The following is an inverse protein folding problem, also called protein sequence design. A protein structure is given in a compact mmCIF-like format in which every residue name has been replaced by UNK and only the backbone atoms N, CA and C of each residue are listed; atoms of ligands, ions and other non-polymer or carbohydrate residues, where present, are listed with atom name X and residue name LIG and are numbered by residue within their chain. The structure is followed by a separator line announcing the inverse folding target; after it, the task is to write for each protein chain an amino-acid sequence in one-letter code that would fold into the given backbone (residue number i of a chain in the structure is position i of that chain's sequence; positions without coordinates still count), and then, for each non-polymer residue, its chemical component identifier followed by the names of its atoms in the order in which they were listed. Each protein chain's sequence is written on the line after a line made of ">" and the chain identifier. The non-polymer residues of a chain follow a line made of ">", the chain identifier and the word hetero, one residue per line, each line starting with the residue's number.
data_IF_223418489468
#
_entry.id   IF_223418489468
#
_cell.length_a   1.000
_cell.length_b   1.000
_cell.length_c   1.000
_cell.angle_alpha   90.00
_cell.angle_beta   90.00
_cell.angle_gamma   90.00
#
_symmetry.space_group_name_H-M   'P 1'
#
loop_
_entity.id
_entity.type
_entity.pdbx_description
1 polymer ?
#
# COMPACT_ATOMS: atom_id res chain seq x y z
N UNK A 1 -25.08 58.17 1.02
CA UNK A 1 -25.39 57.33 2.17
C UNK A 1 -24.42 55.97 1.27
N UNK A 2 -23.44 55.13 -0.03
CA UNK A 2 -23.47 54.21 -0.14
C UNK A 2 -21.82 54.01 0.36
N UNK A 3 -21.00 54.32 0.53
CA UNK A 3 -19.53 54.35 0.67
C UNK A 3 -18.84 53.76 2.20
N UNK A 4 -19.79 53.79 2.99
CA UNK A 4 -19.58 53.29 4.67
C UNK A 4 -20.20 51.64 4.42
N UNK A 5 -21.15 51.15 3.50
CA UNK A 5 -21.05 49.66 3.68
C UNK A 5 -20.51 48.76 2.39
N UNK A 6 -20.02 49.69 1.28
CA UNK A 6 -18.65 49.82 0.61
C UNK A 6 -17.35 48.83 1.31
N UNK A 7 -17.10 50.03 2.00
CA UNK A 7 -15.70 49.54 2.84
C UNK A 7 -15.83 48.78 3.37
N UNK A 8 -16.50 48.36 4.30
CA UNK A 8 -16.79 47.08 5.63
C UNK A 8 -17.08 45.89 4.41
N UNK A 9 -18.00 46.04 3.62
CA UNK A 9 -18.82 44.65 3.13
C UNK A 9 -17.51 43.73 2.13
N UNK A 10 -16.95 44.77 1.33
CA UNK A 10 -15.76 44.51 0.44
C UNK A 10 -14.73 43.32 1.40
N UNK A 11 -13.84 43.99 2.22
CA UNK A 11 -12.95 43.61 3.44
C UNK A 11 -13.62 41.63 4.22
N UNK A 12 -14.94 41.79 4.30
CA UNK A 12 -15.56 40.67 5.14
C UNK A 12 -15.52 39.91 3.77
N UNK A 13 -16.29 40.40 2.48
CA UNK A 13 -16.35 39.32 1.17
C UNK A 13 -14.97 38.52 0.76
N UNK A 14 -14.09 39.62 0.64
CA UNK A 14 -12.88 39.00 0.37
C UNK A 14 -12.45 38.06 1.23
N UNK A 15 -12.35 38.47 2.52
CA UNK A 15 -12.00 37.28 3.85
C UNK A 15 -12.86 35.55 3.72
N UNK A 16 -14.27 35.71 3.28
CA UNK A 16 -15.19 34.51 2.97
C UNK A 16 -14.88 33.79 2.19
N UNK A 17 -14.81 34.91 0.59
CA UNK A 17 -14.06 34.00 -0.69
C UNK A 17 -12.57 33.69 -0.40
N UNK A 18 -11.60 34.39 0.93
CA UNK A 18 -10.06 33.51 0.37
C UNK A 18 -10.43 32.68 1.37
N UNK A 19 -11.20 32.05 2.42
CA UNK A 19 -11.61 31.22 3.15
C UNK A 19 -11.70 30.26 2.02
N UNK A 20 -13.09 30.39 2.03
CA UNK A 20 -13.33 29.44 1.17
C UNK A 20 -12.73 28.35 -0.18
N UNK A 21 -12.20 29.73 -0.70
CA UNK A 21 -10.98 29.27 -1.88
C UNK A 21 -9.76 28.07 -1.16
N UNK A 22 -9.19 28.91 0.33
CA UNK A 22 -8.46 28.11 0.67
C UNK A 22 -8.97 26.80 1.08
N UNK A 23 -10.47 26.23 1.69
CA UNK A 23 -10.47 25.52 2.00
C UNK A 23 -11.02 24.34 0.51
N UNK A 24 -11.23 24.85 -0.70
CA UNK A 24 -11.29 24.51 -1.53
C UNK A 24 -10.49 23.57 -2.28
N UNK A 25 -9.33 24.57 -1.97
CA UNK A 25 -7.75 24.36 -2.71
C UNK A 25 -7.27 22.98 -1.88
N UNK A 26 -7.28 23.16 -0.80
CA UNK A 26 -6.89 22.21 0.48
C UNK A 26 -7.58 20.85 0.30
N UNK A 27 -8.94 20.54 -0.29
CA UNK A 27 -9.66 19.38 -0.39
C UNK A 27 -9.22 18.93 -1.77
N UNK A 28 -8.86 20.03 -2.94
CA UNK A 28 -8.44 19.38 -4.13
C UNK A 28 -7.00 18.66 -4.18
N UNK A 29 -5.93 19.25 -3.22
CA UNK A 29 -4.64 18.47 -3.21
C UNK A 29 -4.92 17.68 -1.99
N UNK A 30 -5.75 17.50 -0.97
CA UNK A 30 -6.13 16.16 -0.16
C UNK A 30 -6.76 15.33 -1.19
N UNK A 31 -7.43 15.09 -1.93
CA UNK A 31 -8.42 14.45 -3.23
C UNK A 31 -7.04 13.84 -3.80
N UNK A 32 -6.27 14.78 -4.50
CA UNK A 32 -4.87 14.43 -5.67
C UNK A 32 -3.96 13.59 -5.43
N UNK A 33 -3.25 13.91 -3.62
CA UNK A 33 -2.29 12.87 -3.49
C UNK A 33 -3.41 11.67 -2.84
N UNK A 34 -4.64 11.74 -2.29
CA UNK A 34 -5.47 10.38 -1.90
C UNK A 34 -5.45 9.51 -3.34
N UNK A 35 -5.48 9.98 -4.43
CA UNK A 35 -5.23 9.13 -5.56
C UNK A 35 -3.86 8.81 -6.25
N UNK A 36 -3.05 9.69 -6.09
CA UNK A 36 -1.91 9.19 -6.00
C UNK A 36 -1.17 7.99 -4.69
N UNK A 37 -2.03 8.33 -3.86
CA UNK A 37 -1.70 6.93 -3.08
C UNK A 37 -2.48 5.57 -3.49
N UNK A 38 -3.46 5.62 -3.60
CA UNK A 38 -4.02 4.56 -4.11
C UNK A 38 -3.04 4.03 -5.45
N UNK A 39 -3.04 4.67 -6.40
CA UNK A 39 -2.34 4.25 -7.70
C UNK A 39 -0.61 3.38 -7.24
N UNK A 40 -0.43 4.25 -6.19
CA UNK A 40 0.93 3.28 -5.09
C UNK A 40 0.57 2.34 -4.35
N UNK A 41 -0.18 2.36 -3.73
CA UNK A 41 -1.11 1.04 -2.91
C UNK A 41 -1.06 0.02 -4.27
N UNK A 42 -2.04 0.07 -5.10
CA UNK A 42 -2.22 -1.09 -6.05
C UNK A 42 -1.13 -1.79 -6.59
N UNK A 43 0.16 -0.23 -7.07
CA UNK A 43 1.26 -1.25 -7.42
C UNK A 43 2.31 -1.70 -6.47
N UNK A 44 1.94 -1.47 -5.48
CA UNK A 44 2.68 -2.37 -4.01
C UNK A 44 2.01 -3.77 -4.30
N UNK A 45 0.59 -3.75 -4.25
CA UNK A 45 0.02 -4.92 -3.84
C UNK A 45 0.07 -6.11 -5.12
N UNK A 46 0.05 -4.89 -6.80
CA UNK A 46 0.13 -5.88 -7.18
C UNK A 46 1.81 -6.96 -7.21
N UNK A 47 2.88 -6.27 -7.16
CA UNK A 47 4.42 -6.30 -6.85
C UNK A 47 4.27 -7.51 -6.28
N UNK A 48 3.88 -7.23 -4.69
CA UNK A 48 3.90 -8.10 -3.57
C UNK A 48 2.92 -9.32 -3.91
N UNK A 49 2.15 -9.20 -5.01
CA UNK A 49 0.88 -10.35 -5.30
C UNK A 49 1.78 -11.51 -6.25
N UNK A 50 2.62 -10.59 -7.40
CA UNK A 50 3.42 -11.59 -8.08
C UNK A 50 4.56 -12.50 -7.23
N UNK A 51 5.36 -11.78 -6.35
CA UNK A 51 5.96 -12.63 -5.42
C UNK A 51 5.41 -13.58 -4.86
N UNK A 52 4.54 -13.25 -3.94
CA UNK A 52 3.54 -14.44 -3.31
C UNK A 52 3.01 -15.12 -4.24
N UNK A 53 3.13 -15.07 -5.59
CA UNK A 53 1.69 -16.44 -6.21
C UNK A 53 3.01 -17.22 -6.82
N UNK A 54 4.12 -16.68 -6.80
CA UNK A 54 5.37 -17.43 -7.50
C UNK A 54 5.75 -18.54 -6.48
N UNK A 55 6.03 -18.13 -5.26
CA UNK A 55 6.02 -18.79 -3.67
C UNK A 55 5.09 -19.78 -3.57
N UNK A 56 3.67 -19.54 -4.00
CA UNK A 56 2.51 -19.76 -3.01
C UNK A 56 1.72 -20.60 -3.93
N UNK A 57 0.91 -19.89 -4.81
CA UNK A 57 -0.50 -20.53 -5.95
C UNK A 57 0.01 -21.59 -6.66
N UNK A 58 1.09 -21.52 -7.35
CA UNK A 58 0.84 -22.26 -8.34
C UNK A 58 1.32 -24.01 -8.21
N UNK A 59 0.61 -24.71 -7.92
CA UNK A 59 0.77 -26.29 -8.01
C UNK A 59 0.38 -27.12 -9.88
N UNK A 60 0.60 -25.92 -10.26
CA UNK A 60 0.23 -27.06 -11.56
C UNK A 60 1.14 -26.67 -13.20
N UNK A 61 2.19 -26.07 -12.39
CA UNK A 61 3.34 -25.95 -13.74
C UNK A 61 4.59 -25.93 -12.90
N UNK A 62 5.68 -26.78 -13.93
CA UNK A 62 7.09 -27.39 -13.58
C UNK A 62 7.96 -26.03 -12.78
N UNK A 63 7.57 -24.57 -12.63
CA UNK A 63 8.39 -23.40 -11.90
C UNK A 63 7.76 -24.14 -10.04
N UNK A 64 7.52 -24.70 -9.65
CA UNK A 64 7.00 -24.68 -8.37
C UNK A 64 8.74 -25.45 -7.88
N UNK A 65 9.40 -24.07 -6.84
CA UNK A 65 10.58 -23.87 -6.85
C UNK A 65 10.58 -25.22 -5.19
N UNK A 66 10.83 -26.37 -5.30
CA UNK A 66 10.73 -27.31 -4.32
C UNK A 66 11.15 -27.16 -3.07
N UNK A 67 9.98 -26.83 -2.29
CA UNK A 67 11.15 -27.09 -0.84
C UNK A 67 12.14 -27.32 -0.21
N UNK A 68 12.79 -28.35 -0.80
CA UNK A 68 14.41 -28.87 -0.30
C UNK A 68 15.50 -28.64 -1.19
N UNK A 69 15.70 -28.59 -2.74
CA UNK A 69 16.73 -29.20 -3.53
C UNK A 69 16.94 -28.44 -5.14
N UNK A 70 16.17 -27.01 -5.24
CA UNK A 70 16.79 -26.67 -6.73
C UNK A 70 17.37 -24.91 -6.19
N UNK A 71 17.91 -24.39 -7.17
CA UNK A 71 18.63 -23.19 -7.02
C UNK A 71 17.63 -22.03 -7.62
N UNK A 72 17.39 -20.96 -7.55
CA UNK A 72 16.00 -20.20 -8.19
C UNK A 72 17.21 -19.74 -9.24
N UNK A 73 16.22 -20.68 -10.64
CA UNK A 73 16.67 -20.05 -12.01
C UNK A 73 17.17 -18.54 -11.78
N UNK A 74 17.73 -17.86 -12.15
CA UNK A 74 18.49 -16.58 -12.28
C UNK A 74 17.46 -15.74 -12.67
N UNK A 75 16.98 -16.04 -13.79
CA UNK A 75 15.78 -15.16 -14.48
C UNK A 75 14.75 -14.99 -13.27
N UNK A 76 14.21 -16.16 -12.59
CA UNK A 76 13.36 -16.32 -11.71
C UNK A 76 13.62 -15.28 -10.53
N UNK A 77 15.11 -15.53 -9.98
CA UNK A 77 15.36 -14.46 -8.71
C UNK A 77 15.48 -12.60 -9.03
N UNK A 78 15.84 -13.02 -10.56
CA UNK A 78 15.81 -11.25 -11.21
C UNK A 78 14.22 -10.81 -11.06
N UNK A 79 13.61 -11.44 -11.44
CA UNK A 79 12.35 -10.94 -11.87
C UNK A 79 11.91 -10.91 -10.10
N UNK A 80 11.57 -11.92 -9.31
CA UNK A 80 11.66 -11.45 -7.95
C UNK A 80 12.06 -10.21 -7.60
N UNK A 81 13.30 -10.33 -7.56
CA UNK A 81 14.21 -8.99 -6.48
C UNK A 81 13.68 -7.74 -7.39
N UNK A 82 13.48 -7.81 -9.24
CA UNK A 82 12.62 -6.46 -9.86
C UNK A 82 11.56 -6.44 -9.23
N UNK A 83 10.67 -7.07 -9.08
CA UNK A 83 9.28 -6.90 -8.39
C UNK A 83 9.37 -6.65 -6.60
N UNK A 84 10.42 -6.81 -5.93
CA UNK A 84 10.47 -6.69 -4.75
C UNK A 84 11.02 -5.05 -4.66
N UNK A 85 11.89 -4.21 -5.29
CA UNK A 85 12.16 -3.08 -5.90
C UNK A 85 10.90 -2.24 -6.41
N UNK A 86 10.13 -2.81 -6.91
CA UNK A 86 9.01 -2.05 -7.02
C UNK A 86 7.93 -1.77 -5.94
N UNK A 87 7.79 -2.89 -5.11
CA UNK A 87 7.06 -3.35 -4.22
C UNK A 87 7.49 -2.06 -3.19
N UNK A 88 8.92 -2.08 -2.62
CA UNK A 88 9.50 -1.15 -1.74
C UNK A 88 9.54 0.48 -1.58
N UNK A 89 9.71 0.65 -2.98
CA UNK A 89 9.63 1.72 -3.86
C UNK A 89 8.00 2.29 -3.44
N UNK A 90 7.61 1.39 -4.21
CA UNK A 90 5.48 2.29 -4.01
C UNK A 90 5.04 2.31 -2.35
N UNK A 91 5.85 1.01 -1.84
CA UNK A 91 4.94 1.03 -0.40
C UNK A 91 5.65 2.41 0.43
N UNK A 92 6.54 2.60 0.08
CA UNK A 92 7.21 3.81 0.33
C UNK A 92 7.18 5.05 -0.03
N UNK A 93 6.56 5.36 -0.96
CA UNK A 93 5.67 6.40 -1.74
C UNK A 93 4.23 6.72 -1.21
N UNK A 94 3.46 5.33 -1.03
CA UNK A 94 2.11 5.07 -0.61
C UNK A 94 2.13 6.06 1.22
N UNK A 95 3.28 5.18 2.09
CA UNK A 95 3.21 5.85 3.21
C UNK A 95 4.02 6.93 3.42
N UNK A 96 4.74 7.69 2.66
CA UNK A 96 5.10 8.90 3.05
C UNK A 96 3.73 10.04 2.40
N UNK A 97 2.56 9.63 0.94
CA UNK A 97 1.73 10.14 1.11
C UNK A 97 0.74 10.12 1.62
N UNK A 98 0.27 8.96 1.95
CA UNK A 98 -0.79 8.86 2.73
C UNK A 98 -0.77 9.64 4.30
N UNK A 99 0.29 9.53 4.83
CA UNK A 99 0.32 10.60 5.90
C UNK A 99 0.62 11.81 5.92
N UNK A 100 0.27 12.51 4.80
CA UNK A 100 -0.28 13.83 4.85
C UNK A 100 -1.22 13.94 4.41
N UNK A 101 -2.04 12.99 3.90
CA UNK A 101 -3.77 13.41 3.81
C UNK A 101 -4.46 13.19 4.92
N UNK A 102 -4.20 11.67 5.31
CA UNK A 102 -4.95 11.66 6.69
C UNK A 102 -4.17 12.59 8.04
N UNK A 103 -5.53 12.81 8.60
CA UNK A 103 -5.40 13.41 9.93
C UNK A 103 -5.26 12.39 10.81
N UNK A 104 -4.52 12.59 11.92
CA UNK A 104 -3.96 11.54 13.19
C UNK A 104 -5.45 10.90 13.62
N UNK A 105 -6.64 10.93 13.74
CA UNK A 105 -7.76 10.11 14.04
C UNK A 105 -8.03 9.41 13.23
N UNK A 106 -8.20 9.75 12.00
CA UNK A 106 -8.44 8.72 10.30
C UNK A 106 -7.21 7.57 10.22
N UNK A 107 -5.66 7.81 10.72
CA UNK A 107 -4.65 6.68 10.40
C UNK A 107 -4.61 5.25 11.07
N UNK A 108 -5.78 4.37 11.64
CA UNK A 108 -6.08 3.31 12.01
C UNK A 108 -5.91 2.30 10.55
N UNK A 109 -6.76 2.97 9.91
CA UNK A 109 -6.95 1.63 8.80
C UNK A 109 -5.45 1.86 7.88
N UNK A 110 -4.98 2.90 7.31
CA UNK A 110 -3.55 2.97 7.47
C UNK A 110 -2.54 2.29 7.76
N UNK A 111 -2.70 2.54 9.42
CA UNK A 111 -1.80 1.90 9.76
C UNK A 111 -1.44 0.22 10.10
N UNK A 112 -3.23 -0.19 10.53
CA UNK A 112 -3.12 -1.17 10.05
C UNK A 112 -3.03 -2.21 8.84
N UNK A 113 -3.39 -1.85 7.54
CA UNK A 113 -2.54 -1.69 6.15
C UNK A 113 -1.57 -1.89 6.42
N UNK A 114 -0.79 -0.91 6.49
CA UNK A 114 1.00 -0.44 6.47
C UNK A 114 1.60 -1.80 7.03
N UNK A 115 1.03 -2.41 8.33
CA UNK A 115 1.68 -3.13 9.22
C UNK A 115 1.53 -4.38 8.73
N UNK A 116 0.60 -4.38 7.79
CA UNK A 116 0.34 -6.20 7.38
C UNK A 116 1.27 -6.47 6.14
N UNK A 117 1.23 -4.86 5.16
CA UNK A 117 1.97 -4.94 3.82
C UNK A 117 3.68 -5.60 4.98
N UNK A 118 3.88 -4.95 5.75
CA UNK A 118 5.06 -4.70 6.13
C UNK A 118 5.50 -6.57 6.70
N UNK A 119 4.36 -6.77 7.48
CA UNK A 119 4.71 -7.85 7.89
C UNK A 119 4.59 -9.24 6.64
N UNK A 120 3.72 -9.46 5.62
CA UNK A 120 3.98 -10.14 4.07
C UNK A 120 5.14 -9.64 3.72
N UNK A 121 5.83 -8.65 3.36
CA UNK A 121 6.82 -8.51 2.78
C UNK A 121 8.19 -9.26 3.53
N UNK A 122 8.39 -9.15 5.58
CA UNK A 122 8.99 -9.55 5.90
C UNK A 122 9.47 -11.57 5.96
N UNK A 123 7.86 -11.98 5.77
CA UNK A 123 7.63 -13.30 5.66
C UNK A 123 8.56 -13.73 4.05
N UNK A 124 8.12 -12.75 3.21
CA UNK A 124 8.63 -13.44 1.85
C UNK A 124 10.33 -13.26 2.05
N UNK A 125 10.70 -11.96 2.53
CA UNK A 125 12.23 -11.89 2.56
C UNK A 125 12.68 -13.19 3.00
N UNK A 126 11.89 -13.76 4.38
CA UNK A 126 12.74 -14.44 5.08
C UNK A 126 12.89 -16.06 4.57
N UNK A 127 11.52 -16.19 3.57
CA UNK A 127 11.35 -17.72 2.57
C UNK A 127 12.64 -17.20 1.71
N UNK A 128 12.89 -15.90 0.58
CA UNK A 128 13.85 -15.52 0.08
C UNK A 128 15.43 -16.16 0.61
N UNK A 129 15.88 -15.44 1.51
CA UNK A 129 16.75 -15.62 2.58
C UNK A 129 17.12 -17.23 3.19
N UNK A 130 16.11 -18.15 3.32
CA UNK A 130 16.30 -19.22 3.53
C UNK A 130 16.66 -20.18 1.95
N UNK A 131 16.07 -19.71 1.54
CA UNK A 131 16.05 -20.34 -0.09
C UNK A 131 17.85 -19.81 -0.60
N UNK A 132 18.12 -18.96 -0.49
CA UNK A 132 19.29 -18.50 -1.24
C UNK A 132 20.35 -18.67 -0.18
N UNK A 133 20.40 -19.24 0.74
CA UNK A 133 21.12 -19.81 2.13
C UNK A 133 21.79 -20.82 2.18
N UNK A 134 20.65 -21.77 1.27
CA UNK A 134 20.29 -23.40 0.93
C UNK A 134 20.07 -23.88 2.59
N UNK A 135 19.31 -23.17 3.40
CA UNK A 135 18.84 -23.55 5.24
C UNK A 135 17.71 -25.00 4.74
N UNK A 136 18.29 -26.05 5.60
CA UNK A 136 17.65 -26.85 5.15
C UNK A 136 16.11 -26.52 6.12
N UNK A 137 14.67 -26.15 5.57
CA UNK A 137 13.80 -26.21 6.38
C UNK A 137 12.63 -27.48 6.47
N UNK A 138 13.06 -28.51 7.85
CA UNK A 138 12.13 -29.71 7.58
C UNK A 138 10.59 -29.24 7.29
N UNK A 139 10.07 -30.45 6.95
CA UNK A 139 8.59 -29.78 5.99
C UNK A 139 7.74 -29.46 7.02
N UNK A 140 7.72 -29.78 8.33
CA UNK A 140 6.62 -29.53 9.60
C UNK A 140 6.98 -27.79 9.57
N UNK A 141 8.27 -27.26 9.44
CA UNK A 141 8.45 -26.02 9.97
C UNK A 141 8.01 -25.68 9.10
N UNK A 142 7.81 -25.78 7.33
CA UNK A 142 7.59 -24.82 6.50
C UNK A 142 5.91 -25.01 6.38
N UNK A 143 5.32 -25.86 6.41
CA UNK A 143 3.93 -26.51 6.63
C UNK A 143 3.31 -25.85 7.25
N UNK A 144 4.40 -25.26 8.84
CA UNK A 144 3.10 -24.70 9.66
C UNK A 144 3.24 -22.74 9.73
N UNK A 145 4.52 -22.62 9.21
CA UNK A 145 5.03 -20.99 8.40
C UNK A 145 4.21 -20.51 7.46
N UNK A 146 4.03 -21.58 6.41
CA UNK A 146 3.07 -21.33 4.86
C UNK A 146 1.90 -21.22 4.57
N UNK A 147 1.01 -21.69 5.49
CA UNK A 147 -0.61 -21.19 6.13
C UNK A 147 -0.73 -20.02 6.26
N UNK A 148 0.49 -19.34 7.26
CA UNK A 148 -0.14 -18.02 7.88
C UNK A 148 0.66 -16.76 6.46
N UNK A 149 1.29 -17.14 5.49
CA UNK A 149 1.60 -16.09 4.40
C UNK A 149 0.15 -15.98 3.44
N UNK A 150 -0.40 -17.56 3.42
CA UNK A 150 -2.15 -17.27 2.40
C UNK A 150 -3.18 -16.40 3.41
N UNK A 151 -3.35 -16.66 5.15
CA UNK A 151 -4.07 -16.05 5.89
C UNK A 151 -3.63 -14.59 5.67
N UNK A 152 -2.20 -14.19 5.86
CA UNK A 152 -1.85 -12.54 5.64
C UNK A 152 -1.85 -12.21 4.48
N UNK A 153 -2.26 -13.32 3.38
CA UNK A 153 -2.12 -12.76 1.65
C UNK A 153 -3.99 -12.13 1.68
N UNK A 154 -4.71 -13.27 2.30
CA UNK A 154 -6.10 -12.97 1.95
C UNK A 154 -6.76 -11.64 2.94
N UNK A 155 -6.00 -11.37 4.49
CA UNK A 155 -6.67 -10.53 5.61
C UNK A 155 -5.94 -9.19 4.80
N UNK A 156 -4.91 -8.98 3.80
CA UNK A 156 -4.29 -8.01 3.19
C UNK A 156 -5.42 -7.67 2.07
N UNK A 157 -6.35 -8.58 1.52
CA UNK A 157 -7.27 -8.14 0.14
C UNK A 157 -8.20 -7.26 1.15
N UNK A 158 -8.79 -7.82 2.12
CA UNK A 158 -9.77 -7.73 3.24
C UNK A 158 -8.92 -5.95 3.69
N UNK A 159 -8.14 -5.52 4.22
CA UNK A 159 -7.54 -4.44 4.76
C UNK A 159 -7.20 -3.22 3.57
N UNK A 160 -7.15 -3.78 2.35
CA UNK A 160 -7.17 -3.03 1.26
C UNK A 160 -8.44 -2.43 0.26
N UNK A 161 -9.68 -3.04 1.11
CA UNK A 161 -10.79 -2.91 1.02
C UNK A 161 -11.44 -1.73 1.86
N UNK A 162 -10.69 -2.01 2.93
CA UNK A 162 -11.34 -1.26 4.21
C UNK A 162 -10.65 0.18 3.90
N UNK A 163 -9.07 0.51 3.12
CA UNK A 163 -8.49 1.68 3.06
C UNK A 163 -9.35 2.22 1.71
N UNK A 164 -9.78 1.81 0.50
CA UNK A 164 -10.34 1.77 -0.28
C UNK A 164 -11.25 2.76 -0.24
N UNK A 165 -12.34 2.16 0.64
CA UNK A 165 -13.90 2.89 1.30
C UNK A 165 -13.24 4.05 1.92
N UNK A 166 -12.09 4.14 2.95
CA UNK A 166 -11.86 5.24 3.48
C UNK A 166 -10.81 6.00 2.44
N UNK A 167 -10.61 6.10 1.61
CA UNK A 167 -10.06 7.02 0.17
C UNK A 167 -11.02 7.63 -0.58
N UNK A 168 -11.99 6.86 -0.59
CA UNK A 168 -13.46 7.18 -1.45
C UNK A 168 -14.48 7.99 -0.96
N UNK A 169 -14.30 8.48 0.88
CA UNK A 169 -14.19 9.29 1.24
C UNK A 169 -14.05 10.70 1.39
N UNK A 170 -12.89 10.48 0.78
CA UNK A 170 -11.73 11.74 0.35
C UNK A 170 -12.14 12.19 -0.62
N UNK A 171 -12.54 11.64 -1.78
CA UNK A 171 -13.19 11.42 -3.49
C UNK A 171 -14.26 12.17 -3.85
N UNK A 172 -15.43 11.66 -2.74
CA UNK A 172 -16.88 12.37 -2.63
C UNK A 172 -16.74 13.68 -2.59
N UNK A 173 -16.91 14.95 -3.19
CA UNK A 173 -17.35 16.41 -2.69
C UNK A 173 -18.36 16.17 -1.65
N UNK A 174 -18.43 17.14 -0.73
CA UNK A 174 -19.32 17.45 0.75
C UNK A 174 -19.65 18.79 -0.19
#
# INVERSE_FOLDING_TARGET
>A
MFGWSAGIFAPLSALVLLNAWKEQNNFIVKRDLMIDALEYLDEAFRAIGQIYWLIYINETKSYFYPYNEKNIPLDLHKFIMDEHTLFVKNLGKFHKVALRVLDEDKSKDFNDLYKILNKLHDEIRYVLDSKNKKIEVDIQTYNHKFPYLYDFYHELIEKKKNFEKLANSYLIAK
#
